data_IF_882950071753
#
_entry.id   IF_882950071753
#
_cell.length_a   1.000
_cell.length_b   1.000
_cell.length_c   1.000
_cell.angle_alpha   90.00
_cell.angle_beta   90.00
_cell.angle_gamma   90.00
#
_symmetry.space_group_name_H-M   'P 1'
#
loop_
_entity.id
_entity.type
_entity.pdbx_description
1 polymer ?
#
# COMPACT_ATOMS: atom_id res chain seq x y z
N UNK A 1 -51.54 -31.06 53.95
CA UNK A 1 -50.94 -29.63 53.50
C UNK A 1 -49.14 -30.42 53.34
N UNK A 2 -49.11 -31.10 52.62
CA UNK A 2 -48.00 -31.40 51.83
C UNK A 2 -47.34 -30.57 51.11
N UNK A 3 -45.79 -30.20 51.66
CA UNK A 3 -44.55 -29.18 50.83
C UNK A 3 -44.14 -30.51 50.08
N UNK A 4 -44.08 -30.52 48.70
CA UNK A 4 -42.95 -31.11 48.20
C UNK A 4 -41.81 -29.99 47.38
N UNK A 5 -41.11 -30.43 48.29
CA UNK A 5 -39.76 -29.73 48.10
C UNK A 5 -39.26 -30.33 46.58
N UNK A 6 -38.91 -29.53 45.71
CA UNK A 6 -38.85 -29.81 44.47
C UNK A 6 -36.85 -29.80 44.69
N UNK A 7 -36.06 -30.37 44.23
CA UNK A 7 -35.09 -30.51 44.23
C UNK A 7 -34.19 -30.19 42.77
N UNK A 8 -34.25 -28.87 42.50
CA UNK A 8 -33.11 -28.63 41.29
C UNK A 8 -32.10 -29.26 41.35
N UNK A 9 -31.72 -29.83 40.50
CA UNK A 9 -30.70 -30.36 39.92
C UNK A 9 -29.84 -29.90 39.14
N UNK A 10 -29.40 -28.55 39.14
CA UNK A 10 -28.29 -27.88 37.89
C UNK A 10 -27.54 -28.70 37.82
N UNK A 11 -27.71 -29.21 36.30
CA UNK A 11 -26.74 -30.10 35.73
C UNK A 11 -25.79 -29.01 35.18
N UNK A 12 -24.25 -28.53 35.97
CA UNK A 12 -23.13 -27.80 35.49
C UNK A 12 -22.42 -28.52 34.12
N UNK A 13 -23.32 -28.70 33.02
CA UNK A 13 -22.43 -28.76 31.70
C UNK A 13 -21.40 -28.28 31.44
N UNK A 14 -20.00 -29.12 32.33
CA UNK A 14 -18.92 -28.42 32.18
C UNK A 14 -18.54 -28.77 30.70
N UNK A 15 -18.81 -27.57 29.40
CA UNK A 15 -17.96 -27.44 28.17
C UNK A 15 -16.59 -27.00 28.34
N UNK A 16 -16.21 -28.34 28.46
CA UNK A 16 -14.32 -28.63 27.81
C UNK A 16 -14.48 -28.02 26.19
N UNK A 17 -14.04 -27.36 26.39
CA UNK A 17 -13.45 -26.26 24.94
C UNK A 17 -12.57 -27.39 24.76
N UNK A 18 -12.57 -28.54 23.85
CA UNK A 18 -11.90 -28.87 23.18
C UNK A 18 -11.25 -27.77 21.64
N UNK A 19 -9.47 -26.99 22.85
CA UNK A 19 -9.23 -26.51 21.49
C UNK A 19 -8.37 -27.51 20.99
N UNK A 20 -8.54 -27.82 19.81
CA UNK A 20 -8.70 -28.31 18.85
C UNK A 20 -6.87 -28.38 18.37
N UNK A 21 -6.01 -29.32 19.12
CA UNK A 21 -4.33 -28.95 19.36
C UNK A 21 -4.31 -29.06 17.95
N UNK A 22 -3.63 -28.11 17.36
CA UNK A 22 -2.88 -27.94 16.32
C UNK A 22 -2.08 -28.84 15.40
N UNK A 23 -2.82 -29.97 14.84
CA UNK A 23 -1.55 -31.12 14.82
C UNK A 23 -0.43 -30.76 14.20
N UNK A 24 -0.05 -29.58 13.22
CA UNK A 24 1.04 -28.78 12.52
C UNK A 24 1.36 -27.42 13.01
N UNK A 25 2.36 -26.88 13.12
CA UNK A 25 2.98 -25.74 13.08
C UNK A 25 4.15 -25.42 12.18
N UNK A 26 3.70 -24.29 11.81
CA UNK A 26 4.43 -24.00 11.22
C UNK A 26 5.29 -22.19 11.35
N UNK A 27 6.55 -22.13 11.88
CA UNK A 27 7.51 -21.64 12.06
C UNK A 27 8.76 -20.82 11.41
N UNK A 28 8.04 -19.15 10.74
CA UNK A 28 7.36 -18.37 11.38
C UNK A 28 6.37 -18.71 10.32
N UNK A 29 4.73 -18.34 11.30
CA UNK A 29 3.24 -18.67 10.42
C UNK A 29 2.87 -17.41 9.61
N UNK A 30 3.89 -16.27 9.49
CA UNK A 30 3.49 -15.62 8.11
C UNK A 30 5.13 -14.69 7.96
N UNK A 31 5.09 -14.90 6.43
CA UNK A 31 5.70 -14.35 5.77
C UNK A 31 6.26 -13.11 4.96
N UNK A 32 6.70 -11.97 4.89
CA UNK A 32 6.54 -10.61 3.98
C UNK A 32 8.33 -10.86 3.11
N UNK A 33 7.88 -11.18 1.90
CA UNK A 33 9.20 -11.51 1.24
C UNK A 33 9.06 -11.27 0.09
N UNK A 34 10.38 -10.05 -0.63
CA UNK A 34 10.61 -9.06 -1.55
C UNK A 34 10.78 -9.94 -2.65
N UNK A 35 9.96 -10.31 -3.76
CA UNK A 35 10.32 -10.65 -5.06
C UNK A 35 11.48 -10.83 -5.55
N UNK A 36 11.98 -12.49 -5.38
CA UNK A 36 13.38 -12.23 -5.93
C UNK A 36 13.83 -13.24 -4.99
N UNK A 37 13.68 -12.78 -3.86
CA UNK A 37 14.33 -13.15 -2.84
C UNK A 37 14.17 -14.33 -1.73
N UNK A 38 15.02 -15.35 -1.35
CA UNK A 38 14.96 -16.31 -0.79
C UNK A 38 14.16 -16.61 0.31
N UNK A 39 13.32 -17.85 0.71
CA UNK A 39 12.26 -17.62 2.11
C UNK A 39 12.18 -19.36 2.49
N UNK A 40 11.98 -19.03 3.97
CA UNK A 40 11.93 -20.70 4.87
C UNK A 40 11.37 -20.41 5.70
N UNK A 41 10.67 -22.00 6.16
CA UNK A 41 9.88 -22.39 7.18
C UNK A 41 10.33 -23.59 7.55
N UNK A 42 10.07 -23.67 8.84
CA UNK A 42 9.71 -24.88 9.70
C UNK A 42 8.40 -25.52 9.83
N UNK A 43 7.76 -26.66 9.53
CA UNK A 43 7.19 -27.46 10.15
C UNK A 43 7.19 -28.16 11.10
N UNK A 44 6.32 -27.85 12.30
CA UNK A 44 6.86 -28.87 13.24
C UNK A 44 5.27 -30.29 13.82
N UNK A 45 5.36 -30.91 13.78
CA UNK A 45 4.60 -32.25 14.40
C UNK A 45 4.27 -32.19 15.98
N UNK A 46 2.96 -32.58 16.37
CA UNK A 46 2.95 -32.70 17.96
C UNK A 46 3.62 -34.31 18.10
N UNK A 47 3.61 -35.06 17.32
CA UNK A 47 4.36 -36.73 17.58
C UNK A 47 5.15 -36.60 16.26
N UNK A 48 6.29 -37.41 16.22
CA UNK A 48 6.58 -37.49 15.18
C UNK A 48 5.95 -38.78 13.82
N UNK A 49 5.89 -37.61 12.33
CA UNK A 49 4.70 -38.08 11.71
C UNK A 49 5.70 -38.18 10.43
N UNK A 50 5.29 -38.80 9.20
CA UNK A 50 6.05 -38.64 8.08
C UNK A 50 5.35 -37.13 7.61
N UNK A 51 6.26 -36.32 7.24
CA UNK A 51 5.48 -34.61 6.82
C UNK A 51 6.04 -34.57 5.19
N UNK A 52 5.75 -33.81 4.62
CA UNK A 52 6.04 -32.84 3.34
C UNK A 52 5.52 -32.06 3.22
N UNK A 53 5.99 -30.85 2.03
CA UNK A 53 5.57 -29.99 2.13
C UNK A 53 5.21 -29.99 0.09
N UNK A 54 4.05 -29.50 0.43
CA UNK A 54 3.35 -28.96 -1.46
C UNK A 54 3.51 -27.46 -1.42
N UNK A 55 3.92 -26.99 -2.70
CA UNK A 55 4.73 -25.93 -3.52
C UNK A 55 4.76 -25.88 -4.51
N UNK A 56 4.71 -25.01 -4.87
CA UNK A 56 5.02 -24.40 -7.07
C UNK A 56 6.58 -24.57 -6.79
N UNK A 57 7.53 -24.17 -5.82
CA UNK A 57 8.68 -24.28 -5.47
C UNK A 57 9.19 -24.88 -4.16
N UNK A 58 9.97 -25.50 -4.20
CA UNK A 58 10.48 -26.28 -2.63
C UNK A 58 10.07 -27.18 -2.15
N UNK A 59 9.19 -27.88 -2.99
CA UNK A 59 8.32 -29.11 -2.39
C UNK A 59 9.06 -30.23 -2.26
N UNK A 60 8.70 -30.94 -1.05
CA UNK A 60 9.28 -31.94 -1.11
C UNK A 60 8.78 -33.31 -0.85
N UNK A 61 8.25 -34.33 -1.10
CA UNK A 61 7.37 -35.36 -0.68
C UNK A 61 7.65 -35.29 0.35
N UNK A 62 6.42 -36.56 1.14
CA UNK A 62 6.97 -37.11 2.44
C UNK A 62 7.96 -37.90 2.61
N UNK A 63 8.53 -37.43 3.54
CA UNK A 63 9.65 -37.92 4.34
C UNK A 63 9.74 -39.78 4.75
N UNK A 64 10.47 -40.66 4.05
CA UNK A 64 10.51 -41.84 4.29
C UNK A 64 10.80 -42.16 5.69
N UNK A 65 11.07 -41.54 6.87
CA UNK A 65 10.80 -41.90 8.04
C UNK A 65 9.88 -40.77 9.11
N UNK A 66 9.70 -41.25 10.20
CA UNK A 66 8.58 -40.74 10.97
C UNK A 66 9.71 -39.35 11.40
N UNK A 67 9.71 -38.02 11.58
CA UNK A 67 10.44 -36.48 12.05
C UNK A 67 9.46 -36.34 12.94
N UNK A 68 9.82 -35.22 13.52
CA UNK A 68 9.16 -34.07 14.84
C UNK A 68 9.04 -32.73 13.84
N UNK A 69 9.82 -32.40 12.53
CA UNK A 69 10.10 -31.18 11.90
C UNK A 69 10.44 -31.40 10.22
N UNK A 70 10.31 -30.88 9.64
CA UNK A 70 10.41 -31.16 8.16
C UNK A 70 10.86 -29.03 7.73
N UNK A 71 11.86 -28.89 7.30
CA UNK A 71 12.13 -27.48 6.74
C UNK A 71 11.63 -27.38 5.03
N UNK A 72 11.37 -25.86 5.10
CA UNK A 72 10.82 -25.60 3.55
C UNK A 72 12.04 -24.56 3.49
N UNK A 73 12.21 -24.34 2.40
CA UNK A 73 12.96 -23.14 1.34
C UNK A 73 13.35 -23.25 -0.17
N UNK A 74 13.29 -22.12 -0.19
CA UNK A 74 13.48 -21.21 -2.04
C UNK A 74 14.69 -20.71 -1.72
N UNK A 75 15.25 -20.63 -2.55
CA UNK A 75 16.25 -19.92 -2.90
C UNK A 75 15.76 -18.15 -3.55
N UNK A 76 14.85 -18.21 -4.41
CA UNK A 76 14.28 -17.12 -4.81
C UNK A 76 12.40 -17.27 -5.09
N UNK A 77 11.53 -16.70 -4.56
CA UNK A 77 10.29 -16.26 -4.65
C UNK A 77 10.28 -15.97 -5.94
N UNK A 78 9.48 -16.81 -7.21
CA UNK A 78 9.08 -16.20 -8.28
C UNK A 78 7.62 -16.27 -8.27
N UNK A 79 7.07 -17.00 -7.57
CA UNK A 79 5.58 -16.89 -7.80
C UNK A 79 4.28 -15.83 -7.22
N UNK A 80 4.04 -15.44 -7.26
CA UNK A 80 3.15 -14.40 -6.70
C UNK A 80 1.95 -15.01 -5.79
N UNK A 81 1.77 -16.08 -6.19
CA UNK A 81 0.95 -17.26 -5.47
C UNK A 81 1.02 -17.89 -4.93
N UNK A 82 2.54 -18.23 -4.48
CA UNK A 82 2.96 -19.17 -3.53
C UNK A 82 2.30 -19.44 -2.73
N UNK A 83 1.71 -21.18 -2.08
CA UNK A 83 1.31 -21.43 -1.33
C UNK A 83 1.53 -22.53 -0.92
N UNK A 84 2.86 -22.78 0.17
CA UNK A 84 3.75 -23.16 0.79
C UNK A 84 2.36 -24.49 1.85
N UNK A 85 2.53 -25.55 1.74
CA UNK A 85 1.41 -26.41 2.67
C UNK A 85 2.16 -27.40 3.03
N UNK A 86 2.51 -27.65 4.23
CA UNK A 86 2.67 -29.08 4.91
C UNK A 86 1.68 -29.93 5.40
N UNK A 87 2.23 -30.87 5.02
CA UNK A 87 0.93 -32.07 5.29
C UNK A 87 1.13 -33.32 5.96
N UNK A 88 0.84 -34.20 6.46
CA UNK A 88 1.13 -35.32 6.59
C UNK A 88 0.62 -36.79 5.99
N UNK A 89 0.95 -37.61 5.92
CA UNK A 89 0.69 -38.91 5.57
C UNK A 89 -0.56 -39.14 5.70
N UNK A 90 -1.68 -39.34 4.66
CA UNK A 90 -3.06 -39.62 4.04
C UNK A 90 -3.75 -37.88 4.34
N UNK A 91 -3.07 -37.10 4.25
CA UNK A 91 -3.41 -35.98 4.25
C UNK A 91 -4.54 -35.13 5.62
N UNK A 92 -4.15 -35.78 6.66
CA UNK A 92 -5.09 -35.86 7.89
C UNK A 92 -4.91 -34.54 8.05
N UNK A 93 -4.21 -34.23 8.35
CA UNK A 93 -3.14 -32.43 8.71
C UNK A 93 -2.35 -32.04 7.70
N UNK A 94 -3.12 -30.32 7.74
CA UNK A 94 -2.51 -29.80 6.30
C UNK A 94 -2.62 -28.41 6.99
N UNK A 95 -1.23 -27.59 6.73
CA UNK A 95 -1.64 -26.19 7.17
C UNK A 95 -0.68 -25.49 6.10
N UNK A 96 -1.00 -24.37 5.55
CA UNK A 96 -0.45 -23.33 4.80
C UNK A 96 0.14 -22.48 5.67
N UNK A 97 1.30 -22.31 4.96
CA UNK A 97 2.05 -20.87 5.17
C UNK A 97 1.46 -19.48 4.33
N UNK A 98 1.23 -18.34 5.54
CA UNK A 98 0.98 -17.04 4.54
C UNK A 98 2.07 -16.47 4.19
N UNK A 99 2.06 -16.14 2.55
CA UNK A 99 2.93 -15.59 2.04
C UNK A 99 2.83 -14.65 1.77
N UNK A 100 3.32 -13.32 1.89
CA UNK A 100 3.35 -12.10 1.20
C UNK A 100 4.36 -11.74 0.39
N UNK A 101 4.20 -11.88 -1.10
CA UNK A 101 5.10 -11.70 -1.48
C UNK A 101 4.87 -9.86 -2.16
N UNK A 102 6.44 -8.83 -1.97
CA UNK A 102 5.67 -7.70 -2.82
C UNK A 102 6.86 -7.11 -3.50
N UNK A 103 6.97 -6.67 -4.34
CA UNK A 103 7.84 -5.70 -4.92
C UNK A 103 7.48 -4.15 -5.05
N UNK A 104 8.36 -3.39 -5.05
CA UNK A 104 8.81 -1.74 -4.92
C UNK A 104 8.43 -1.36 -6.39
N UNK A 105 7.71 -0.80 -6.52
CA UNK A 105 7.71 -0.06 -8.10
C UNK A 105 8.66 0.19 -8.95
N UNK A 106 8.41 -0.35 -9.91
CA UNK A 106 9.94 -0.01 -11.53
C UNK A 106 10.44 1.38 -11.46
N UNK A 107 9.06 2.31 -11.56
CA UNK A 107 9.06 3.67 -11.25
C UNK A 107 8.10 4.37 -10.92
N UNK A 108 8.27 5.74 -10.34
CA UNK A 108 7.23 6.80 -9.79
C UNK A 108 7.37 7.83 -10.60
N UNK A 109 6.57 8.52 -11.07
CA UNK A 109 7.00 10.15 -11.92
C UNK A 109 5.79 10.66 -12.02
N UNK A 110 5.80 12.09 -11.74
CA UNK A 110 4.68 12.54 -11.64
C UNK A 110 4.99 14.15 -13.20
N UNK A 111 3.79 14.01 -13.96
CA UNK A 111 3.33 14.73 -14.77
C UNK A 111 2.75 15.93 -14.08
N UNK A 112 2.40 17.03 -14.74
CA UNK A 112 1.33 18.11 -14.27
C UNK A 112 1.15 19.09 -15.79
N UNK A 113 0.93 20.31 -15.79
CA UNK A 113 0.68 21.22 -16.92
C UNK A 113 1.96 21.81 -17.25
N UNK A 114 1.84 21.88 -18.88
CA UNK A 114 2.95 22.57 -19.58
C UNK A 114 2.66 23.71 -19.60
N UNK A 115 3.85 24.70 -18.83
CA UNK A 115 4.07 25.81 -18.38
C UNK A 115 3.48 26.74 -17.27
N UNK A 116 3.43 28.06 -16.69
CA UNK A 116 2.87 28.88 -16.04
C UNK A 116 2.00 28.66 -15.59
N UNK A 117 1.35 28.45 -14.47
CA UNK A 117 0.00 28.57 -13.90
C UNK A 117 -0.57 29.73 -13.48
N UNK A 118 -1.67 29.63 -13.75
CA UNK A 118 -2.38 30.74 -13.07
C UNK A 118 -2.92 30.46 -11.62
N UNK A 119 -2.43 31.62 -10.68
CA UNK A 119 -3.50 31.71 -9.04
C UNK A 119 -4.74 31.14 -9.43
N UNK A 120 -4.96 30.32 -8.57
CA UNK A 120 -6.44 30.09 -8.00
C UNK A 120 -7.59 29.40 -9.46
N UNK A 121 -6.54 28.95 -10.54
CA UNK A 121 -7.25 28.18 -11.23
C UNK A 121 -6.33 26.51 -10.73
N UNK A 122 -7.59 25.61 -11.06
CA UNK A 122 -7.58 24.45 -10.90
C UNK A 122 -6.67 23.78 -11.57
N UNK A 123 -5.56 22.72 -11.71
CA UNK A 123 -4.73 21.94 -12.45
C UNK A 123 -4.88 20.77 -12.17
N UNK A 124 -4.78 19.79 -12.89
CA UNK A 124 -4.50 18.46 -12.90
C UNK A 124 -2.90 18.26 -12.73
N UNK A 125 -2.60 17.45 -11.63
CA UNK A 125 -1.25 16.76 -12.00
C UNK A 125 -1.75 14.96 -11.63
N UNK A 126 -0.79 14.19 -11.86
CA UNK A 126 -0.80 12.78 -12.08
C UNK A 126 0.25 12.20 -11.61
N UNK A 127 0.20 11.10 -10.42
CA UNK A 127 1.27 10.15 -10.04
C UNK A 127 0.72 9.27 -11.00
N UNK A 128 1.80 8.74 -11.60
CA UNK A 128 2.40 7.27 -12.37
C UNK A 128 3.21 6.37 -12.20
N UNK A 129 2.46 5.05 -11.46
CA UNK A 129 3.24 4.14 -10.84
C UNK A 129 3.23 2.79 -11.17
N UNK A 130 4.47 2.54 -11.56
CA UNK A 130 4.74 1.62 -12.59
C UNK A 130 5.28 0.03 -11.86
N UNK A 131 4.36 -1.01 -12.10
CA UNK A 131 4.54 -2.68 -11.57
C UNK A 131 5.12 -2.74 -10.12
N UNK A 132 4.11 -2.41 -9.07
CA UNK A 132 4.02 -2.36 -7.87
C UNK A 132 3.13 -3.57 -7.36
N UNK A 133 3.70 -4.10 -6.17
CA UNK A 133 3.19 -4.76 -5.73
C UNK A 133 3.46 -5.71 -4.28
N UNK A 134 1.74 -5.68 -3.51
CA UNK A 134 0.72 -6.23 -3.72
C UNK A 134 0.20 -4.45 -3.73
N UNK A 135 -0.90 -4.63 -5.25
CA UNK A 135 -1.99 -3.41 -4.74
C UNK A 135 -2.59 -3.10 -3.86
N UNK A 136 -3.33 -4.04 -2.91
CA UNK A 136 -4.10 -3.97 -2.29
C UNK A 136 -2.82 -2.94 -0.51
N UNK A 137 -1.74 -2.88 -1.03
CA UNK A 137 -0.90 -2.27 0.22
C UNK A 137 -0.52 -0.87 -0.29
N UNK A 138 -0.33 -0.38 -1.04
CA UNK A 138 -0.35 0.73 -2.27
C UNK A 138 -1.03 1.88 -1.30
N UNK A 139 -0.38 2.50 -0.68
CA UNK A 139 -0.72 3.67 -0.41
C UNK A 139 0.00 4.93 -1.28
N UNK A 140 -0.75 6.18 -2.01
CA UNK A 140 -0.12 6.92 -2.61
C UNK A 140 -0.47 8.19 -1.98
N UNK A 141 0.71 9.07 -1.87
CA UNK A 141 0.61 10.51 -0.96
C UNK A 141 1.29 11.73 -2.33
N UNK A 142 0.99 12.66 -2.36
CA UNK A 142 0.97 13.78 -2.73
C UNK A 142 1.70 14.92 -1.70
N UNK A 143 2.96 15.75 -1.80
CA UNK A 143 3.54 16.33 -1.15
C UNK A 143 4.02 17.55 -1.93
N UNK A 144 4.00 18.81 -1.09
CA UNK A 144 4.45 20.05 -1.33
C UNK A 144 6.28 20.40 -0.22
N UNK A 145 7.07 21.24 -1.06
CA UNK A 145 7.89 21.92 -0.21
C UNK A 145 8.10 23.52 -1.05
N UNK A 146 8.10 24.61 0.03
CA UNK A 146 8.19 25.98 -0.09
C UNK A 146 9.63 25.47 -1.27
N UNK A 147 9.43 26.79 -1.98
CA UNK A 147 11.00 27.75 -2.33
C UNK A 147 11.47 28.28 -0.88
N UNK A 148 10.77 28.66 -0.86
CA UNK A 148 11.58 29.62 0.19
C UNK A 148 11.36 28.70 1.85
N UNK A 149 12.87 28.78 2.50
CA UNK A 149 12.90 28.07 3.58
C UNK A 149 12.88 26.81 4.57
N UNK A 150 12.69 26.29 5.11
CA UNK A 150 12.96 24.86 5.43
C UNK A 150 12.59 24.02 4.78
N UNK A 151 13.11 23.39 3.76
CA UNK A 151 12.37 21.89 2.76
C UNK A 151 11.43 21.28 3.94
N UNK A 152 10.27 21.56 4.47
CA UNK A 152 9.24 21.04 5.29
C UNK A 152 8.60 20.77 3.99
N UNK A 153 8.28 19.23 3.91
CA UNK A 153 7.36 18.42 3.21
C UNK A 153 6.38 18.23 4.05
N UNK A 154 5.71 18.97 3.26
CA UNK A 154 3.69 18.80 3.68
C UNK A 154 3.06 17.88 2.69
N UNK A 155 2.07 17.17 3.72
CA UNK A 155 1.35 16.79 2.59
C UNK A 155 0.01 17.61 2.36
N UNK A 156 -0.11 16.91 0.70
CA UNK A 156 -1.37 17.29 0.11
C UNK A 156 -2.50 17.01 0.12
N UNK A 157 -2.00 15.34 -0.46
CA UNK A 157 -3.38 14.97 -0.54
C UNK A 157 -2.57 13.30 -0.20
N UNK A 158 -3.47 12.76 0.24
CA UNK A 158 -3.49 10.83 -0.16
C UNK A 158 -5.19 10.44 -0.83
N UNK A 159 -4.86 10.35 -1.88
CA UNK A 159 -6.09 9.61 -2.87
C UNK A 159 -6.32 7.94 -2.21
N UNK A 160 -7.89 7.80 -2.32
CA UNK A 160 -8.06 6.01 -2.06
C UNK A 160 -7.44 5.65 -3.32
N UNK A 161 -6.64 4.30 -2.75
CA UNK A 161 -6.05 3.27 -3.94
C UNK A 161 -7.25 2.79 -4.12
N UNK A 162 -7.98 2.30 -5.20
CA UNK A 162 -8.97 1.01 -5.15
C UNK A 162 -8.64 -0.23 -4.46
N UNK A 163 -8.89 -1.07 -3.95
CA UNK A 163 -8.58 -2.67 -3.87
C UNK A 163 -8.37 -3.62 -4.63
N UNK A 164 -7.14 -3.98 -5.35
CA UNK A 164 -6.68 -5.14 -6.02
C UNK A 164 -6.82 -6.55 -5.29
N UNK A 165 -7.90 -7.51 -6.76
CA UNK A 165 -7.93 -8.76 -6.35
C UNK A 165 -6.58 -9.37 -6.58
N UNK A 166 -5.80 -8.98 -7.21
CA UNK A 166 -4.76 -9.77 -7.94
C UNK A 166 -3.54 -9.42 -6.90
N UNK A 167 -2.18 -10.05 -6.55
CA UNK A 167 -1.31 -9.96 -5.38
C UNK A 167 -0.19 -9.60 -6.97
N UNK A 168 -0.54 -10.20 -8.27
CA UNK A 168 0.70 -9.69 -9.26
C UNK A 168 0.87 -8.35 -9.33
N UNK A 169 2.06 -7.91 -10.21
CA UNK A 169 2.32 -6.43 -9.95
C UNK A 169 1.06 -5.50 -10.76
N UNK A 170 0.83 -4.54 -10.57
CA UNK A 170 -0.04 -3.42 -10.98
C UNK A 170 0.60 -1.48 -11.03
N UNK A 171 0.00 -1.29 -12.48
CA UNK A 171 0.44 -0.09 -12.59
C UNK A 171 -0.86 0.82 -12.52
N UNK A 172 -0.68 2.14 -12.22
CA UNK A 172 -1.76 2.87 -11.75
C UNK A 172 -1.81 4.71 -12.31
N UNK A 173 -2.81 4.85 -12.55
CA UNK A 173 -2.03 6.53 -12.59
C UNK A 173 -3.11 7.38 -11.50
N UNK A 174 -2.37 8.23 -10.64
CA UNK A 174 -3.31 8.40 -9.13
C UNK A 174 -3.66 10.36 -10.05
N UNK A 175 -5.04 10.98 -9.65
CA UNK A 175 -4.58 11.96 -10.32
C UNK A 175 -4.82 12.96 -8.72
N UNK A 176 -4.37 14.13 -9.14
CA UNK A 176 -4.24 15.38 -7.80
C UNK A 176 -4.82 16.57 -8.83
N UNK A 177 -6.34 16.75 -8.89
CA UNK A 177 -6.96 18.08 -8.67
C UNK A 177 -6.60 19.48 -7.58
N UNK A 178 -5.76 20.50 -7.75
CA UNK A 178 -4.81 21.40 -6.98
C UNK A 178 -4.71 22.48 -7.70
N UNK A 179 -5.03 23.64 -6.98
CA UNK A 179 -5.37 25.34 -6.97
C UNK A 179 -3.89 26.22 -6.42
N UNK A 180 -2.81 26.21 -7.15
CA UNK A 180 -1.85 26.65 -6.52
C UNK A 180 -1.96 28.46 -6.42
N UNK A 181 -1.46 28.81 -4.86
CA UNK A 181 -1.67 30.23 -4.36
C UNK A 181 0.28 30.84 -5.35
N UNK A 182 0.09 32.19 -5.46
CA UNK A 182 1.01 32.66 -5.27
C UNK A 182 2.19 32.22 -4.25
N UNK A 183 1.95 31.98 -3.36
CA UNK A 183 2.82 31.51 -2.43
C UNK A 183 3.42 30.52 -2.85
N UNK A 184 2.90 29.42 -3.61
CA UNK A 184 3.41 28.43 -4.70
C UNK A 184 4.41 28.52 -5.76
N UNK A 185 4.65 29.55 -5.97
CA UNK A 185 5.82 30.37 -7.02
C UNK A 185 6.97 29.64 -6.79
N UNK A 186 7.79 28.84 -7.81
CA UNK A 186 9.12 27.96 -7.45
C UNK A 186 9.00 26.84 -6.14
N UNK A 187 7.80 26.87 -5.36
CA UNK A 187 7.84 25.60 -4.63
C UNK A 187 7.93 24.39 -5.50
N UNK A 188 8.34 22.99 -4.74
CA UNK A 188 8.47 21.74 -5.62
C UNK A 188 7.12 20.92 -4.94
N UNK A 189 6.89 19.96 -6.47
CA UNK A 189 5.75 19.06 -5.95
C UNK A 189 6.46 17.03 -6.65
N UNK A 190 5.81 16.65 -5.58
CA UNK A 190 5.66 15.37 -6.10
C UNK A 190 5.10 14.22 -5.21
N UNK A 191 4.96 12.99 -5.65
CA UNK A 191 4.24 12.10 -5.20
C UNK A 191 4.95 10.94 -4.59
N UNK A 192 4.43 10.46 -3.91
CA UNK A 192 5.11 8.93 -3.34
C UNK A 192 4.36 7.91 -3.32
N UNK A 193 4.85 6.63 -3.40
CA UNK A 193 4.36 5.59 -3.12
C UNK A 193 4.76 4.37 -2.17
N UNK A 194 4.04 4.35 -0.80
CA UNK A 194 4.56 3.90 -0.17
C UNK A 194 3.60 2.22 0.01
N UNK A 195 4.81 1.08 0.64
CA UNK A 195 4.05 0.04 0.74
C UNK A 195 3.61 -0.37 2.09
N UNK A 196 2.51 -0.33 2.53
CA UNK A 196 1.66 -0.91 4.09
C UNK A 196 1.86 -2.51 4.15
N UNK A 197 3.08 -2.94 4.10
CA UNK A 197 3.03 -4.45 4.23
C UNK A 197 3.01 -5.30 5.92
N UNK A 198 2.84 -4.10 7.13
CA UNK A 198 2.71 -4.61 8.47
C UNK A 198 3.19 -4.51 9.01
N UNK A 199 3.39 -4.99 10.37
CA UNK A 199 4.61 -5.02 11.52
C UNK A 199 6.04 -6.39 10.90
N UNK A 200 5.29 -7.48 9.86
CA UNK A 200 6.49 -8.03 9.45
C UNK A 200 6.93 -8.19 8.22
N UNK A 201 6.58 -6.75 7.69
CA UNK A 201 7.34 -5.87 6.30
C UNK A 201 8.52 -5.49 6.99
N UNK A 202 9.36 -5.00 6.02
CA UNK A 202 10.16 -4.06 6.24
C UNK A 202 9.75 -2.55 7.25
N UNK A 203 10.75 -2.09 8.37
CA UNK A 203 10.69 -0.86 9.09
C UNK A 203 11.75 0.02 8.78
N UNK A 204 11.40 0.97 8.42
CA UNK A 204 10.38 1.41 8.06
C UNK A 204 9.54 1.38 6.90
N UNK A 205 8.44 1.21 6.34
CA UNK A 205 7.53 1.20 5.71
C UNK A 205 8.35 1.34 3.86
N UNK A 206 8.67 0.25 3.10
CA UNK A 206 9.39 0.79 1.30
C UNK A 206 8.45 1.96 1.15
N UNK A 207 9.29 2.97 0.52
CA UNK A 207 8.50 4.55 -0.38
C UNK A 207 9.44 4.80 -0.98
N UNK A 208 8.89 4.73 -2.26
CA UNK A 208 9.63 5.61 -3.25
C UNK A 208 8.80 6.32 -4.03
N UNK A 209 9.66 7.76 -3.94
CA UNK A 209 9.21 9.11 -4.53
C UNK A 209 9.46 9.62 -6.07
N UNK A 210 8.48 10.42 -6.58
CA UNK A 210 8.92 10.80 -7.81
C UNK A 210 9.82 11.85 -7.77
N UNK A 211 10.50 12.06 -8.63
CA UNK A 211 11.12 13.47 -8.78
C UNK A 211 10.30 14.55 -8.38
N UNK A 212 11.06 15.77 -8.21
CA UNK A 212 10.44 17.16 -7.68
C UNK A 212 9.74 17.58 -9.42
N UNK A 213 8.41 18.30 -9.35
CA UNK A 213 8.06 19.10 -10.33
C UNK A 213 7.95 20.23 -9.75
N UNK A 214 8.22 21.27 -10.41
CA UNK A 214 8.60 22.60 -10.33
C UNK A 214 7.11 23.10 -10.62
N UNK A 215 7.47 24.16 -9.40
CA UNK A 215 5.76 25.23 -9.83
C UNK A 215 6.23 26.17 -10.24
N UNK A 216 5.68 26.79 -11.27
CA UNK A 216 5.65 28.18 -12.10
C UNK A 216 4.31 29.01 -11.99
N UNK A 217 4.02 29.92 -11.00
CA UNK A 217 2.69 30.84 -10.72
C UNK A 217 2.70 31.82 -11.06
N UNK A 218 2.12 32.57 -11.51
CA UNK A 218 1.55 33.83 -12.21
C UNK A 218 0.56 34.59 -11.56
N UNK A 219 1.02 35.63 -10.66
CA UNK A 219 -0.58 35.78 -10.54
C UNK A 219 -1.78 36.42 -11.28
N UNK A 220 -2.74 36.50 -11.42
CA UNK A 220 -3.69 37.55 -12.15
C UNK A 220 -3.50 38.80 -11.89
N UNK A 221 -2.50 39.37 -12.40
CA UNK A 221 -2.71 40.92 -12.42
C UNK A 221 -3.62 41.35 -13.14
N UNK A 222 -4.51 41.97 -12.87
CA UNK A 222 -6.21 42.73 -12.91
C UNK A 222 -5.33 43.57 -14.17
N UNK A 223 -5.25 43.37 -15.37
CA UNK A 223 -5.26 44.90 -15.84
C UNK A 223 -6.21 45.62 -15.86
N UNK A 224 -5.93 46.18 -14.87
CA UNK A 224 -6.73 47.66 -14.30
C UNK A 224 -7.38 48.36 -15.72
N UNK A 225 -8.49 48.57 -16.25
CA UNK A 225 -9.00 48.71 -17.20
C UNK A 225 -9.11 50.37 -17.06
N UNK A 226 -7.70 50.78 -17.21
CA UNK A 226 -7.46 52.21 -16.92
C UNK A 226 -6.38 53.23 -17.95
N UNK A 227 -7.56 52.80 -19.27
CA UNK A 227 -7.16 53.41 -20.33
C UNK A 227 -8.58 53.99 -21.41
N UNK A 228 -8.93 53.59 -20.74
CA UNK A 228 -10.50 54.35 -21.59
C UNK A 228 -11.04 55.79 -21.28
N UNK A 229 -10.63 56.60 -19.98
CA UNK A 229 -11.43 57.65 -19.83
C UNK A 229 -10.50 59.14 -19.72
N UNK A 230 -8.72 58.95 -20.48
CA UNK A 230 -8.63 59.86 -21.27
C UNK A 230 -8.96 60.64 -22.16
N UNK A 231 -9.28 59.61 -23.15
CA UNK A 231 -9.57 59.80 -24.63
C UNK A 231 -10.60 60.71 -24.83
N UNK A 232 -12.06 60.69 -23.69
CA UNK A 232 -13.13 61.33 -23.76
C UNK A 232 -12.91 62.77 -23.23
N UNK A 233 -11.97 62.77 -22.47
CA UNK A 233 -11.87 64.61 -22.11
C UNK A 233 -11.22 65.61 -23.17
N UNK A 234 -10.17 64.82 -23.64
CA UNK A 234 -9.59 65.98 -25.15
C UNK A 234 -10.56 66.08 -26.41
N UNK A 235 -11.59 65.17 -26.73
CA UNK A 235 -12.89 65.80 -27.63
C UNK A 235 -13.45 66.93 -27.20
N UNK A 236 -13.74 67.34 -25.69
CA UNK A 236 -14.91 67.98 -25.34
C UNK A 236 -14.26 69.71 -25.68
N UNK A 237 -12.78 69.67 -25.81
CA UNK A 237 -11.99 70.87 -25.56
C UNK A 237 -12.24 71.84 -27.12
N UNK A 238 -12.21 70.90 -28.29
CA UNK A 238 -12.07 71.42 -29.63
C UNK A 238 -13.14 71.88 -30.50
N UNK A 239 -14.62 72.12 -29.02
CA UNK A 239 -16.14 72.63 -30.20
C UNK A 239 -16.12 73.50 -29.32
N UNK A 240 -15.39 74.53 -28.78
CA UNK A 240 -15.43 76.23 -28.32
C UNK A 240 -14.15 76.78 -28.51
N UNK A 241 -13.74 76.52 -29.96
CA UNK A 241 -13.08 77.90 -30.51
C UNK A 241 -13.44 78.46 -31.88
#
# INVERSE_FOLDING_TARGET
MEIVIGLLLSSLSLYCDFTDAECLVISPARLVVKYGDPASAKCTSDQPKQLGWEATHGGTGLTDKKVKFLNWSVDSVTDWNIKPTCYTEGGQCQKQLDITVYKLPDSVSMTGPSGPMVEGKEYEFKCLIQKVAPGNSLNVSFYKASAIGRKTKTLLYAPDVPRQTTKEPISGEYPLLWSPSRGDDGAQLWCSALLGLGELGPQPPPEVESEPFKLTVHSCSGQAAGSAMVAVFLLQLIHWL
#
